data_IF_043900656091
#
_entry.id   IF_043900656091
#
_cell.length_a   1.000
_cell.length_b   1.000
_cell.length_c   1.000
_cell.angle_alpha   90.00
_cell.angle_beta   90.00
_cell.angle_gamma   90.00
#
_symmetry.space_group_name_H-M   'P 1'
#
loop_
_entity.id
_entity.type
_entity.pdbx_description
1 polymer ?
#
# COMPACT_ATOMS: atom_id res chain seq x y z
N UNK A 1 5.63 -4.45 -10.39
CA UNK A 1 4.20 -3.81 -9.66
C UNK A 1 3.88 -4.78 -8.09
N UNK A 2 4.05 -6.12 -7.73
CA UNK A 2 4.25 -6.61 -6.54
C UNK A 2 5.07 -6.19 -5.61
N UNK A 3 6.52 -5.92 -6.04
CA UNK A 3 7.70 -6.05 -5.41
C UNK A 3 8.14 -4.57 -4.83
N UNK A 4 6.66 -3.80 -6.24
CA UNK A 4 7.01 -1.56 -5.53
C UNK A 4 5.68 -1.68 -4.09
N UNK A 5 4.45 -2.49 -4.61
CA UNK A 5 3.44 -2.34 -3.41
C UNK A 5 4.37 -3.19 -2.07
N UNK A 6 5.07 -4.41 -2.37
CA UNK A 6 5.63 -4.75 -0.79
C UNK A 6 6.72 -4.11 -0.12
N UNK A 7 7.31 -3.19 -0.86
CA UNK A 7 8.26 -2.29 -0.59
C UNK A 7 7.48 -0.69 0.19
N UNK A 8 6.36 -0.50 -0.40
CA UNK A 8 5.33 0.22 0.30
C UNK A 8 5.04 -0.49 1.65
N UNK A 9 4.26 -1.27 1.54
CA UNK A 9 3.89 -1.74 2.95
C UNK A 9 4.41 -1.88 4.02
N UNK A 10 5.97 -2.67 3.36
CA UNK A 10 7.14 -2.62 4.60
C UNK A 10 7.70 -1.58 5.12
N UNK A 11 7.82 -0.46 4.38
CA UNK A 11 8.13 0.99 4.55
C UNK A 11 6.93 1.66 5.86
N UNK A 12 5.62 1.43 5.67
CA UNK A 12 4.41 2.05 6.00
C UNK A 12 4.34 1.24 7.48
N UNK A 13 4.71 0.07 7.42
CA UNK A 13 4.83 -0.75 8.78
C UNK A 13 6.20 -0.34 9.90
N UNK A 14 6.99 -0.17 9.25
CA UNK A 14 8.25 0.23 9.47
C UNK A 14 8.04 1.31 10.44
N UNK A 15 7.29 2.71 9.82
CA UNK A 15 7.08 3.74 10.46
C UNK A 15 5.41 3.75 11.42
N UNK A 16 4.97 3.30 11.28
CA UNK A 16 3.75 2.54 12.52
C UNK A 16 4.83 2.48 13.51
N UNK A 17 5.19 1.15 13.33
CA UNK A 17 6.53 0.73 14.58
C UNK A 17 7.19 1.55 15.23
N UNK A 18 7.58 2.41 14.45
CA UNK A 18 8.47 3.96 15.54
C UNK A 18 7.87 4.91 15.80
N UNK A 19 5.96 4.79 15.87
CA UNK A 19 5.23 5.90 16.29
C UNK A 19 5.59 7.31 16.10
N UNK A 20 6.47 7.49 15.13
CA UNK A 20 6.39 9.33 14.49
C UNK A 20 5.47 9.47 13.73
N UNK A 21 4.33 10.00 14.33
CA UNK A 21 2.89 10.88 13.75
C UNK A 21 3.02 11.99 12.63
N UNK A 22 3.93 12.62 12.68
CA UNK A 22 4.19 13.94 11.49
C UNK A 22 4.69 12.88 10.59
N UNK A 23 5.93 11.74 10.55
CA UNK A 23 6.64 11.10 9.61
C UNK A 23 5.11 10.48 8.92
N UNK A 24 4.20 9.31 9.78
CA UNK A 24 3.67 8.71 8.98
C UNK A 24 2.24 9.71 8.24
N UNK A 25 2.31 10.27 8.90
CA UNK A 25 0.94 11.19 7.73
C UNK A 25 1.40 11.76 6.21
N UNK A 26 2.37 12.07 6.27
CA UNK A 26 3.38 12.26 4.97
C UNK A 26 3.63 11.28 4.13
N UNK A 27 4.37 10.01 4.91
CA UNK A 27 4.29 8.85 4.71
C UNK A 27 2.86 8.12 3.64
N UNK A 28 2.16 8.04 4.80
CA UNK A 28 0.60 7.63 4.10
C UNK A 28 0.12 7.81 3.15
N UNK A 29 0.18 9.92 2.55
CA UNK A 29 -0.43 10.21 1.70
C UNK A 29 0.26 9.62 0.55
N UNK A 30 1.73 9.84 0.49
CA UNK A 30 2.52 9.39 -0.43
C UNK A 30 2.70 7.71 -0.99
N UNK A 31 2.38 7.24 -0.11
CA UNK A 31 2.23 5.85 0.20
C UNK A 31 0.39 4.97 -0.80
N UNK A 32 -0.26 6.21 -0.07
CA UNK A 32 -1.60 5.93 -0.71
C UNK A 32 -1.62 6.21 -2.24
N UNK A 33 -0.70 6.93 -2.63
CA UNK A 33 -0.82 7.77 -4.11
C UNK A 33 -0.92 6.69 -5.07
N UNK A 34 0.70 5.94 -4.59
CA UNK A 34 1.55 4.92 -5.08
C UNK A 34 0.93 3.48 -5.14
N UNK A 35 0.12 3.28 -4.10
CA UNK A 35 -1.00 1.86 -4.39
C UNK A 35 -2.28 2.48 -5.05
N UNK A 36 -2.94 3.38 -4.92
CA UNK A 36 -3.79 3.73 -6.13
C UNK A 36 -3.63 3.92 -7.66
N UNK A 37 -2.34 4.13 -7.65
CA UNK A 37 -1.98 4.14 -9.43
C UNK A 37 -1.83 2.52 -9.66
N UNK A 38 -1.01 2.49 -8.49
CA UNK A 38 -0.69 0.75 -8.89
C UNK A 38 -1.94 0.24 -9.14
N UNK A 39 -3.08 0.20 -8.61
CA UNK A 39 -4.68 -0.32 -8.47
C UNK A 39 -4.65 -0.16 -10.02
N UNK A 40 -5.05 0.70 -10.12
CA UNK A 40 -5.29 1.83 -11.62
C UNK A 40 -4.26 0.65 -12.67
N UNK A 41 -3.20 0.66 -12.33
CA UNK A 41 -2.53 0.04 -13.38
C UNK A 41 -2.73 -1.90 -13.51
N UNK A 42 -2.76 -2.13 -12.31
CA UNK A 42 -3.73 -3.30 -12.74
C UNK A 42 -4.94 -3.52 -12.96
N UNK A 43 -6.01 -3.17 -13.05
CA UNK A 43 -7.51 -3.21 -13.41
C UNK A 43 -7.49 -2.37 -15.00
N UNK A 44 -6.26 -2.25 -15.45
CA UNK A 44 -5.79 -1.70 -17.13
C UNK A 44 -5.54 -2.35 -17.47
N UNK A 45 -4.85 -3.60 -17.26
CA UNK A 45 -4.44 -5.00 -17.61
C UNK A 45 -4.88 -5.99 -18.24
N UNK A 46 -5.24 -6.09 -19.72
CA UNK A 46 -6.04 -6.99 -19.93
C UNK A 46 -6.30 -8.88 -19.20
N UNK A 47 -5.37 -9.12 -18.54
CA UNK A 47 -5.34 -9.93 -17.73
C UNK A 47 -5.35 -9.18 -16.23
N UNK A 48 -6.47 -8.97 -15.38
CA UNK A 48 -6.51 -8.67 -14.41
C UNK A 48 -5.75 -10.02 -12.82
N UNK A 49 -5.09 -9.70 -12.39
CA UNK A 49 -4.60 -10.92 -11.24
C UNK A 49 -5.69 -11.01 -10.07
N UNK A 50 -6.87 -11.30 -10.07
CA UNK A 50 -7.50 -10.69 -9.27
C UNK A 50 -6.99 -10.64 -7.34
N UNK A 51 -5.98 -11.86 -7.63
CA UNK A 51 -5.42 -11.49 -5.98
C UNK A 51 -4.23 -10.95 -5.84
N UNK A 52 -3.94 -10.13 -7.00
CA UNK A 52 -2.90 -9.01 -6.72
C UNK A 52 -3.72 -7.44 -6.50
N UNK A 53 -4.75 -8.14 -7.20
CA UNK A 53 -5.96 -6.86 -6.66
C UNK A 53 -6.63 -6.07 -5.86
N UNK A 54 -7.16 -7.61 -5.34
CA UNK A 54 -7.35 -7.83 -3.58
C UNK A 54 -6.37 -7.13 -2.67
N UNK A 55 -4.92 -7.90 -3.04
CA UNK A 55 -3.85 -7.34 -2.04
C UNK A 55 -3.54 -5.84 -1.86
N UNK A 56 -3.67 -5.50 -2.98
CA UNK A 56 -3.39 -4.30 -3.59
C UNK A 56 -4.27 -2.96 -3.13
N UNK A 57 -6.03 -3.59 -3.28
CA UNK A 57 -6.51 -2.85 -2.98
C UNK A 57 -7.16 -3.26 -1.34
N UNK A 58 -6.19 -3.91 -0.43
CA UNK A 58 -6.43 -4.46 1.20
C UNK A 58 -5.32 -3.32 1.49
N UNK A 59 -4.14 -3.09 0.79
CA UNK A 59 -3.09 -2.21 1.52
C UNK A 59 -3.25 -0.87 1.63
N UNK A 60 -3.90 -0.42 0.64
CA UNK A 60 -5.22 1.30 0.24
C UNK A 60 -5.82 1.51 1.27
N UNK A 61 -6.88 0.42 1.71
CA UNK A 61 -7.58 0.95 2.99
C UNK A 61 -6.63 0.58 4.52
N UNK A 62 -5.80 -0.16 5.00
CA UNK A 62 -5.12 0.00 5.95
C UNK A 62 -4.18 1.25 6.01
N UNK A 63 -3.81 1.84 5.04
CA UNK A 63 -2.72 3.05 4.78
C UNK A 63 -3.85 3.57 5.26
N UNK A 64 -4.86 4.01 4.81
CA UNK A 64 -6.27 4.68 4.95
C UNK A 64 -6.52 4.86 6.05
N UNK A 65 -6.77 3.83 7.14
CA UNK A 65 -7.07 3.78 7.82
C UNK A 65 -5.98 3.96 9.08
N UNK A 66 -4.53 4.37 8.52
CA UNK A 66 -3.71 4.14 9.96
C UNK A 66 -3.39 3.35 10.32
N UNK A 67 -3.60 2.28 9.92
CA UNK A 67 -3.40 0.55 10.15
C UNK A 67 -2.32 -0.52 9.95
N UNK A 68 -1.22 -1.17 10.61
CA UNK A 68 -0.61 -1.55 10.11
C UNK A 68 -1.25 -2.88 9.52
N UNK A 69 -0.60 -3.12 8.02
CA UNK A 69 -0.66 -3.85 6.95
C UNK A 69 0.21 -5.46 7.25
N UNK A 70 -1.14 -6.50 6.80
CA UNK A 70 -0.02 -7.73 6.46
C UNK A 70 -0.32 -8.41 4.89
N UNK A 71 -0.38 -7.14 4.36
CA UNK A 71 -0.44 -7.27 2.60
C UNK A 71 0.65 -7.09 2.06
N UNK A 72 1.14 -8.23 1.31
CA UNK A 72 2.93 -7.90 0.64
C UNK A 72 3.78 -7.87 1.66
N UNK A 73 4.04 -8.44 2.89
CA UNK A 73 4.55 -8.58 4.06
C UNK A 73 5.54 -9.82 4.09
#
# INVERSE_FOLDING_TARGET
MREHLQAVAKEYNDAIDKGKVRELRKLAERSHDIVWQAIKEIESTPVTDPQLLDDATGLFMDIRWGQGTTKFV
#
